data_IF_868618361016
#
_entry.id   IF_868618361016
#
_cell.length_a   1.000
_cell.length_b   1.000
_cell.length_c   1.000
_cell.angle_alpha   90.00
_cell.angle_beta   90.00
_cell.angle_gamma   90.00
#
_symmetry.space_group_name_H-M   'P 1'
#
loop_
_entity.id
_entity.type
_entity.pdbx_description
1 polymer ?
#
# COMPACT_ATOMS: atom_id res chain seq x y z
N UNK A 1 -12.03 -7.39 5.43
CA UNK A 1 -12.28 -7.75 6.96
C UNK A 1 -12.14 -8.93 7.58
N UNK A 2 -12.37 -8.61 8.91
CA UNK A 2 -12.20 -9.52 9.86
C UNK A 2 -13.15 -10.73 10.06
N UNK A 3 -13.97 -10.60 9.10
CA UNK A 3 -15.70 -11.55 9.26
C UNK A 3 -15.15 -12.74 8.50
N UNK A 4 -15.29 -13.66 9.52
CA UNK A 4 -15.15 -15.06 8.80
C UNK A 4 -16.19 -15.65 8.23
N UNK A 5 -17.25 -15.42 8.50
CA UNK A 5 -18.32 -16.11 7.62
C UNK A 5 -18.53 -15.48 6.65
N UNK A 6 -18.71 -16.63 5.52
CA UNK A 6 -18.59 -16.71 3.94
C UNK A 6 -20.31 -17.50 3.60
N UNK A 7 -20.94 -16.09 2.89
CA UNK A 7 -22.06 -15.91 2.40
C UNK A 7 -21.96 -16.51 0.65
N UNK A 8 -20.83 -16.45 0.04
CA UNK A 8 -20.46 -17.32 -1.23
C UNK A 8 -19.00 -17.43 -1.40
N UNK A 9 -19.14 -18.50 -1.61
CA UNK A 9 -17.81 -19.43 -1.92
C UNK A 9 -17.96 -19.66 -3.26
N UNK A 10 -16.83 -18.94 -4.15
CA UNK A 10 -16.32 -19.02 -5.74
C UNK A 10 -15.42 -20.09 -5.77
N UNK A 11 -15.26 -21.77 -6.19
CA UNK A 11 -14.48 -22.25 -5.93
C UNK A 11 -14.05 -22.87 -7.42
N UNK A 12 -12.96 -22.65 -7.64
CA UNK A 12 -12.05 -22.69 -8.69
C UNK A 12 -11.53 -24.20 -8.99
N UNK A 13 -11.58 -24.94 -7.90
CA UNK A 13 -10.80 -26.68 -7.79
C UNK A 13 -11.41 -26.80 -6.25
N UNK A 14 -11.07 -28.10 -5.66
CA UNK A 14 -11.50 -29.26 -5.04
C UNK A 14 -10.85 -28.75 -4.03
N UNK A 15 -10.07 -28.10 -3.40
CA UNK A 15 -9.03 -27.65 -2.86
C UNK A 15 -9.48 -26.58 -1.94
N UNK A 16 -10.32 -25.43 -2.24
CA UNK A 16 -10.69 -24.44 -2.28
C UNK A 16 -12.01 -24.18 -0.94
N UNK A 17 -12.79 -25.85 -1.58
CA UNK A 17 -14.04 -25.88 -1.22
C UNK A 17 -13.71 -26.87 0.21
N UNK A 18 -12.69 -27.68 0.06
CA UNK A 18 -12.27 -28.28 1.44
C UNK A 18 -11.37 -27.59 2.47
N UNK A 19 -11.02 -26.40 2.11
CA UNK A 19 -10.29 -25.64 2.94
C UNK A 19 -11.56 -24.64 3.15
N UNK A 20 -12.31 -24.34 3.20
CA UNK A 20 -13.36 -23.07 3.07
C UNK A 20 -14.74 -23.79 3.25
N UNK A 21 -15.00 -24.62 3.46
CA UNK A 21 -16.28 -25.30 3.88
C UNK A 21 -16.88 -25.29 5.41
N UNK A 22 -16.04 -25.22 6.02
CA UNK A 22 -16.32 -24.60 7.71
C UNK A 22 -16.49 -23.14 7.42
N UNK A 23 -16.05 -22.22 6.93
CA UNK A 23 -16.51 -21.03 6.99
C UNK A 23 -18.02 -20.75 6.30
N UNK A 24 -18.69 -21.50 5.48
CA UNK A 24 -19.96 -21.19 5.29
C UNK A 24 -20.89 -21.35 6.58
N UNK A 25 -21.71 -20.09 5.79
CA UNK A 25 -23.20 -20.24 7.13
C UNK A 25 -24.39 -20.63 6.47
N UNK A 26 -25.32 -21.02 6.85
CA UNK A 26 -26.48 -21.43 6.58
C UNK A 26 -27.28 -20.21 5.24
N UNK A 27 -27.72 -20.98 4.25
CA UNK A 27 -27.85 -20.18 3.07
C UNK A 27 -27.16 -19.70 2.41
N UNK A 28 -25.70 -20.37 2.60
CA UNK A 28 -24.56 -19.61 2.10
C UNK A 28 -24.62 -20.59 -0.03
N UNK A 29 -24.26 -19.76 -0.69
CA UNK A 29 -23.97 -20.37 -2.37
C UNK A 29 -22.67 -20.66 -2.77
N UNK A 30 -22.62 -21.92 -2.89
CA UNK A 30 -20.96 -22.05 -3.86
C UNK A 30 -21.65 -22.05 -5.30
N UNK A 31 -20.49 -21.11 -6.26
CA UNK A 31 -20.23 -20.97 -6.92
C UNK A 31 -18.94 -21.91 -7.80
N UNK A 32 -19.31 -23.29 -8.57
CA UNK A 32 -17.97 -24.26 -9.28
C UNK A 32 -17.99 -24.38 -10.78
N UNK A 33 -17.02 -25.14 -11.04
CA UNK A 33 -17.49 -25.52 -12.26
C UNK A 33 -18.27 -26.73 -12.01
N UNK A 34 -19.27 -26.82 -12.96
CA UNK A 34 -20.46 -28.08 -12.38
C UNK A 34 -19.68 -29.10 -13.70
N UNK A 35 -18.73 -29.08 -14.66
CA UNK A 35 -18.17 -30.10 -15.62
C UNK A 35 -17.12 -30.49 -14.92
N UNK A 36 -16.21 -29.83 -13.61
CA UNK A 36 -14.92 -30.09 -13.29
C UNK A 36 -15.57 -30.71 -11.52
N UNK A 37 -16.24 -30.19 -11.03
CA UNK A 37 -16.49 -30.82 -10.05
C UNK A 37 -17.88 -31.28 -9.36
N UNK A 38 -18.16 -32.10 -8.18
CA UNK A 38 -19.07 -32.47 -8.16
C UNK A 38 -19.26 -33.04 -6.49
N UNK A 39 -19.51 -31.43 -5.57
CA UNK A 39 -19.74 -31.01 -4.28
C UNK A 39 -21.50 -32.31 -4.23
N UNK A 40 -21.26 -32.66 -3.38
CA UNK A 40 -22.68 -32.96 -2.43
C UNK A 40 -23.13 -32.21 -1.38
N UNK A 41 -24.26 -31.71 -1.29
CA UNK A 41 -24.95 -31.21 0.39
C UNK A 41 -24.75 -31.89 1.47
N UNK A 42 -24.07 -33.47 1.30
CA UNK A 42 -23.59 -33.94 2.60
C UNK A 42 -22.32 -33.51 2.97
N UNK A 43 -21.62 -32.61 1.80
CA UNK A 43 -20.23 -32.93 2.29
C UNK A 43 -19.75 -31.39 2.98
N UNK A 44 -21.04 -30.90 3.42
CA UNK A 44 -21.32 -29.38 4.13
C UNK A 44 -21.96 -29.90 5.85
N UNK A 45 -21.42 -28.44 6.59
CA UNK A 45 -21.90 -29.03 7.85
C UNK A 45 -23.45 -28.10 8.19
N UNK A 46 -23.30 -27.59 6.90
CA UNK A 46 -24.91 -26.21 7.21
C UNK A 46 -25.41 -26.57 5.75
N UNK A 47 -27.04 -26.13 5.27
CA UNK A 47 -27.44 -25.85 4.37
C UNK A 47 -27.13 -25.50 3.67
N UNK A 48 -26.34 -25.14 2.37
CA UNK A 48 -25.67 -24.66 1.42
C UNK A 48 -26.23 -24.71 -0.10
N UNK A 49 -25.98 -24.06 -0.74
CA UNK A 49 -26.74 -23.92 -2.36
C UNK A 49 -26.03 -24.05 -3.07
N UNK A 50 -26.39 -25.09 -4.08
CA UNK A 50 -24.84 -25.44 -5.26
C UNK A 50 -25.27 -24.83 -6.19
N UNK A 51 -24.64 -24.15 -6.89
CA UNK A 51 -24.27 -23.48 -8.56
C UNK A 51 -23.50 -23.90 -9.65
N UNK A 52 -23.98 -24.96 -9.78
CA UNK A 52 -22.65 -25.89 -10.95
C UNK A 52 -23.22 -24.73 -12.07
N UNK A 53 -22.02 -24.20 -12.97
CA UNK A 53 -21.80 -23.23 -14.05
C UNK A 53 -20.66 -23.74 -14.64
N UNK A 54 -20.71 -24.02 -16.27
CA UNK A 54 -20.18 -24.53 -17.19
C UNK A 54 -18.68 -23.34 -16.75
N UNK A 55 -17.90 -22.71 -15.84
CA UNK A 55 -17.19 -21.65 -15.97
C UNK A 55 -16.06 -22.05 -17.29
N UNK A 56 -15.39 -23.31 -17.28
CA UNK A 56 -14.31 -23.64 -18.39
C UNK A 56 -14.83 -23.45 -20.32
N UNK A 57 -15.93 -24.16 -19.73
CA UNK A 57 -17.13 -23.79 -21.31
C UNK A 57 -16.99 -22.00 -21.80
N UNK A 58 -17.84 -21.88 -21.18
CA UNK A 58 -18.08 -20.15 -21.82
C UNK A 58 -16.60 -19.54 -21.27
N UNK A 59 -15.78 -19.54 -20.51
CA UNK A 59 -14.60 -18.88 -20.74
C UNK A 59 -13.97 -19.40 -22.16
N UNK A 60 -13.85 -20.56 -22.55
CA UNK A 60 -13.45 -20.47 -23.96
C UNK A 60 -13.89 -20.01 -24.77
N UNK A 61 -15.33 -20.33 -24.96
CA UNK A 61 -15.82 -19.06 -25.88
C UNK A 61 -15.32 -17.61 -25.98
N UNK A 62 -15.31 -16.83 -25.16
CA UNK A 62 -14.61 -15.78 -24.95
C UNK A 62 -13.33 -15.04 -24.83
N UNK A 63 -12.31 -16.16 -25.14
CA UNK A 63 -10.80 -16.21 -25.04
C UNK A 63 -9.98 -16.55 -23.87
N UNK A 64 -10.62 -17.89 -24.01
CA UNK A 64 -10.16 -18.97 -23.01
C UNK A 64 -9.49 -18.75 -21.73
N UNK A 65 -8.73 -20.17 -20.89
CA UNK A 65 -9.03 -20.34 -19.60
C UNK A 65 -8.80 -19.47 -18.62
N UNK A 66 -8.32 -18.27 -19.44
CA UNK A 66 -8.24 -16.97 -18.53
C UNK A 66 -9.32 -16.18 -17.93
N UNK A 67 -10.27 -15.98 -18.68
CA UNK A 67 -11.58 -15.59 -19.02
C UNK A 67 -12.78 -16.16 -17.90
N UNK A 68 -12.01 -17.52 -16.89
CA UNK A 68 -12.90 -18.32 -15.97
C UNK A 68 -13.54 -17.55 -14.35
N UNK A 69 -12.40 -16.50 -14.39
CA UNK A 69 -12.10 -15.74 -13.37
C UNK A 69 -13.34 -15.07 -13.50
N UNK A 70 -13.30 -14.28 -14.75
CA UNK A 70 -14.88 -12.91 -14.73
C UNK A 70 -15.83 -13.84 -15.24
N UNK A 71 -15.97 -14.80 -15.58
CA UNK A 71 -17.47 -15.64 -15.73
C UNK A 71 -17.75 -16.01 -14.21
N UNK A 72 -16.81 -16.40 -13.92
CA UNK A 72 -17.05 -16.42 -12.03
C UNK A 72 -17.89 -15.50 -11.34
N UNK A 73 -17.21 -14.24 -11.44
CA UNK A 73 -17.39 -12.77 -11.04
C UNK A 73 -18.79 -12.45 -11.44
N UNK A 74 -18.77 -12.46 -12.53
CA UNK A 74 -20.75 -12.36 -13.50
C UNK A 74 -21.55 -13.44 -12.82
N UNK A 75 -21.21 -14.20 -12.41
CA UNK A 75 -22.11 -15.27 -12.35
C UNK A 75 -22.49 -14.87 -10.61
N UNK A 76 -21.33 -14.59 -9.86
CA UNK A 76 -21.51 -14.01 -8.65
C UNK A 76 -22.35 -12.74 -8.90
N UNK A 77 -22.55 -11.81 -9.32
CA UNK A 77 -23.07 -10.43 -9.24
C UNK A 77 -24.47 -10.99 -9.65
N UNK A 78 -25.19 -11.72 -10.50
CA UNK A 78 -26.10 -11.97 -10.88
C UNK A 78 -26.97 -12.86 -9.53
N UNK A 79 -26.16 -13.71 -8.67
CA UNK A 79 -26.95 -14.06 -7.48
C UNK A 79 -26.90 -12.95 -6.16
N UNK A 80 -26.31 -12.11 -6.65
CA UNK A 80 -26.07 -10.96 -5.67
C UNK A 80 -27.50 -10.16 -5.76
N UNK A 81 -28.25 -10.16 -7.44
CA UNK A 81 -28.84 -9.14 -8.08
C UNK A 81 -28.31 -7.57 -8.17
N UNK A 82 -27.14 -7.31 -8.44
CA UNK A 82 -26.54 -6.35 -8.54
C UNK A 82 -26.19 -6.15 -10.20
N UNK A 83 -25.85 -4.72 -10.24
CA UNK A 83 -26.15 -4.24 -11.49
C UNK A 83 -24.50 -4.90 -12.17
N UNK A 84 -25.10 -5.23 -13.07
CA UNK A 84 -23.89 -5.72 -14.07
C UNK A 84 -23.11 -4.28 -15.13
N UNK A 85 -23.70 -3.20 -15.01
CA UNK A 85 -23.16 -2.39 -15.30
C UNK A 85 -21.96 -1.91 -14.84
N UNK A 86 -22.12 -2.14 -13.38
CA UNK A 86 -21.01 -1.07 -12.66
C UNK A 86 -19.99 -1.99 -12.90
N UNK A 87 -20.28 -3.46 -12.80
CA UNK A 87 -18.82 -3.97 -13.14
C UNK A 87 -18.32 -4.54 -14.72
N UNK A 88 -19.01 -3.93 -14.94
CA UNK A 88 -18.66 -3.23 -16.97
C UNK A 88 -17.66 -2.22 -16.91
N UNK A 89 -17.79 -1.07 -15.98
CA UNK A 89 -17.02 -0.18 -16.15
C UNK A 89 -16.09 -0.04 -14.97
N UNK A 90 -15.93 -1.02 -14.33
CA UNK A 90 -14.78 -1.54 -13.68
C UNK A 90 -13.72 -2.54 -14.36
N UNK A 91 -14.28 -3.61 -15.52
CA UNK A 91 -13.55 -4.14 -16.39
C UNK A 91 -12.81 -2.92 -17.43
N UNK A 92 -13.79 -2.32 -17.72
CA UNK A 92 -13.38 -1.34 -18.57
C UNK A 92 -12.02 0.04 -18.04
N UNK A 93 -11.87 0.43 -16.93
CA UNK A 93 -11.17 0.95 -15.90
C UNK A 93 -9.62 0.47 -16.45
N UNK A 94 -10.10 -0.93 -15.80
CA UNK A 94 -8.85 -1.97 -15.51
C UNK A 94 -8.01 -2.46 -16.61
N UNK A 95 -8.96 -2.56 -17.81
CA UNK A 95 -8.17 -3.66 -18.87
C UNK A 95 -7.74 -2.46 -20.78
N UNK A 96 -8.78 -1.53 -20.20
CA UNK A 96 -8.81 -0.53 -21.70
C UNK A 96 -7.30 0.16 -22.03
N UNK A 97 -6.89 0.77 -20.86
CA UNK A 97 -5.55 1.29 -20.87
C UNK A 97 -4.30 0.98 -20.75
N UNK A 98 -4.14 -0.68 -20.49
CA UNK A 98 -3.09 -1.63 -19.98
C UNK A 98 -2.90 -2.62 -20.97
N UNK A 99 -4.21 -2.98 -21.68
CA UNK A 99 -4.21 -3.96 -22.09
C UNK A 99 -4.57 -3.94 -23.87
N UNK A 100 -5.62 -2.61 -24.05
CA UNK A 100 -6.08 -2.96 -25.29
C UNK A 100 -7.89 -3.23 -25.51
N UNK A 101 -8.80 -2.32 -25.95
CA UNK A 101 -10.14 -2.23 -25.98
C UNK A 101 -10.69 -3.80 -26.05
N UNK A 102 -9.74 -4.71 -26.92
CA UNK A 102 -10.12 -5.91 -27.02
C UNK A 102 -10.72 -7.06 -25.98
N UNK A 103 -9.36 -6.80 -24.88
CA UNK A 103 -9.30 -7.26 -24.07
C UNK A 103 -10.90 -7.22 -22.64
N UNK A 104 -11.03 -5.60 -22.82
CA UNK A 104 -11.92 -5.17 -21.89
C UNK A 104 -13.04 -5.86 -22.21
N UNK A 105 -13.45 -5.69 -23.87
CA UNK A 105 -14.89 -6.47 -24.83
C UNK A 105 -14.74 -8.47 -24.11
N UNK A 106 -13.77 -8.80 -23.95
CA UNK A 106 -13.17 -10.40 -24.26
C UNK A 106 -14.28 -10.45 -22.54
N UNK A 107 -13.76 -9.17 -21.43
CA UNK A 107 -13.48 -9.90 -20.06
C UNK A 107 -15.29 -9.26 -19.90
N UNK A 108 -15.92 -7.94 -20.71
CA UNK A 108 -17.53 -7.69 -20.52
C UNK A 108 -18.41 -8.88 -20.92
N UNK A 109 -17.61 -9.65 -22.22
CA UNK A 109 -18.95 -10.86 -22.76
C UNK A 109 -18.97 -12.04 -21.62
N UNK A 110 -17.59 -12.21 -21.28
CA UNK A 110 -17.44 -13.56 -20.53
C UNK A 110 -17.81 -13.39 -19.08
N UNK A 111 -18.29 -11.94 -18.40
CA UNK A 111 -18.91 -11.39 -17.33
C UNK A 111 -20.45 -11.94 -17.51
N UNK A 112 -20.62 -11.15 -18.81
CA UNK A 112 -22.51 -10.93 -19.24
C UNK A 112 -23.00 -12.86 -19.57
N UNK A 113 -21.86 -13.43 -20.14
CA UNK A 113 -22.46 -14.71 -20.28
C UNK A 113 -22.51 -15.32 -18.47
N UNK A 114 -21.60 -15.37 -17.96
CA UNK A 114 -21.95 -15.97 -16.55
C UNK A 114 -23.02 -15.36 -15.69
N UNK A 115 -23.45 -14.07 -15.54
CA UNK A 115 -24.47 -13.41 -15.44
C UNK A 115 -25.88 -14.10 -16.12
N UNK A 116 -25.84 -14.11 -17.13
CA UNK A 116 -27.01 -14.97 -17.97
C UNK A 116 -27.14 -15.92 -17.65
N UNK A 117 -26.13 -17.00 -17.53
CA UNK A 117 -26.36 -18.22 -16.99
C UNK A 117 -26.89 -18.50 -15.62
N UNK A 118 -26.76 -17.62 -14.59
CA UNK A 118 -27.23 -17.93 -13.56
C UNK A 118 -28.73 -17.17 -13.26
N UNK A 119 -28.89 -15.85 -14.21
CA UNK A 119 -30.49 -15.15 -14.34
C UNK A 119 -31.13 -16.33 -14.97
N UNK A 120 -30.98 -16.95 -15.91
CA UNK A 120 -31.53 -17.86 -16.93
C UNK A 120 -32.05 -19.40 -15.99
N UNK A 121 -30.92 -20.17 -15.47
CA UNK A 121 -30.89 -21.18 -14.72
C UNK A 121 -31.11 -21.20 -13.11
N UNK A 122 -31.34 -20.02 -12.02
CA UNK A 122 -31.35 -20.02 -10.93
C UNK A 122 -31.85 -18.87 -10.83
N UNK A 123 -32.78 -18.54 -11.20
CA UNK A 123 -34.01 -16.66 -10.95
C UNK A 123 -34.02 -17.20 -9.31
N UNK A 124 -33.76 -15.91 -8.96
CA UNK A 124 -34.09 -15.24 -7.42
C UNK A 124 -34.14 -16.58 -5.97
N UNK A 125 -32.71 -17.16 -6.45
CA UNK A 125 -32.92 -18.37 -5.93
C UNK A 125 -31.83 -18.01 -4.29
N UNK A 126 -31.34 -17.61 -4.53
CA UNK A 126 -30.09 -16.60 -3.62
C UNK A 126 -30.39 -15.45 -2.60
N UNK A 127 -30.40 -15.97 -1.45
CA UNK A 127 -31.16 -15.16 -0.21
C UNK A 127 -30.52 -13.73 0.24
N UNK A 128 -29.22 -13.87 0.17
CA UNK A 128 -28.29 -12.47 -0.12
C UNK A 128 -28.14 -11.72 -1.17
N UNK A 129 -28.70 -10.65 -1.29
CA UNK A 129 -28.72 -9.39 -2.21
C UNK A 129 -27.62 -8.09 -1.83
N UNK A 130 -27.52 -7.56 -3.02
CA UNK A 130 -26.78 -6.52 -2.61
C UNK A 130 -27.33 -5.11 -3.16
N UNK A 131 -27.53 -4.17 -2.24
CA UNK A 131 -28.50 -3.16 -2.39
C UNK A 131 -27.27 -1.64 -2.53
N UNK A 132 -27.39 -0.88 -3.94
CA UNK A 132 -26.77 0.12 -4.31
C UNK A 132 -26.78 1.35 -3.50
N UNK A 133 -26.01 1.53 -2.49
CA UNK A 133 -25.95 2.69 -1.56
C UNK A 133 -25.86 4.38 -2.48
N UNK A 134 -26.04 5.34 -2.33
CA UNK A 134 -25.42 6.37 -2.81
C UNK A 134 -24.38 7.01 -2.44
N UNK A 135 -23.19 7.06 -3.73
CA UNK A 135 -22.13 7.33 -3.40
C UNK A 135 -21.81 8.48 -3.46
N UNK A 136 -21.01 9.38 -3.00
CA UNK A 136 -20.74 10.53 -2.89
C UNK A 136 -18.83 10.57 -2.71
N UNK A 137 -18.88 9.97 -3.99
CA UNK A 137 -16.87 10.31 -4.70
C UNK A 137 -16.03 9.36 -3.39
N UNK A 138 -15.80 8.17 -2.77
CA UNK A 138 -15.13 7.79 -2.24
C UNK A 138 -13.62 6.87 -2.73
N UNK A 139 -13.01 7.02 -1.98
CA UNK A 139 -11.68 6.65 -2.60
C UNK A 139 -11.62 5.08 -2.22
N UNK A 140 -11.52 4.06 -2.88
CA UNK A 140 -11.34 2.40 -2.09
C UNK A 140 -9.83 2.29 -2.82
N UNK A 141 -8.81 2.61 -1.50
CA UNK A 141 -7.10 2.31 -1.34
C UNK A 141 -6.72 1.39 -0.48
N UNK A 142 -5.58 0.67 -0.66
CA UNK A 142 -4.80 0.29 0.32
C UNK A 142 -4.03 1.33 1.24
N UNK A 143 -3.90 0.92 2.32
CA UNK A 143 -2.67 1.97 3.12
C UNK A 143 -1.52 1.83 3.02
N UNK A 144 -0.76 1.04 1.59
CA UNK A 144 0.33 1.54 0.82
C UNK A 144 -0.16 2.18 0.05
N UNK A 145 -0.48 2.18 -0.57
CA UNK A 145 -1.17 3.63 -1.76
C UNK A 145 -1.31 5.01 -0.80
N UNK A 146 -2.36 5.05 0.67
CA UNK A 146 -2.36 5.76 1.21
C UNK A 146 -1.35 6.39 1.52
N UNK A 147 0.14 5.92 1.96
CA UNK A 147 1.35 6.55 2.44
C UNK A 147 1.87 6.87 1.22
N UNK A 148 1.20 6.36 0.11
CA UNK A 148 2.06 6.86 -1.39
C UNK A 148 1.56 8.73 -1.64
N UNK A 149 0.30 8.52 -1.59
CA UNK A 149 -0.62 9.65 -2.13
C UNK A 149 -0.30 10.57 -0.46
N UNK A 150 0.04 10.21 0.88
CA UNK A 150 0.62 10.87 2.08
C UNK A 150 1.80 11.62 1.35
N UNK A 151 2.60 10.67 0.88
CA UNK A 151 4.16 11.29 0.54
C UNK A 151 3.98 12.30 -0.15
N UNK A 152 3.59 12.21 -1.33
CA UNK A 152 3.38 12.75 -2.77
C UNK A 152 2.84 14.18 -2.05
N UNK A 153 2.22 14.39 -1.39
CA UNK A 153 0.78 15.52 -0.83
C UNK A 153 1.86 16.30 0.16
N UNK A 154 2.94 15.55 0.77
CA UNK A 154 3.98 15.96 1.79
C UNK A 154 4.89 16.66 0.94
N UNK A 155 5.25 16.71 -0.19
CA UNK A 155 5.94 16.96 -0.89
C UNK A 155 7.54 16.46 -1.06
N UNK A 156 6.87 14.76 -0.93
CA UNK A 156 8.63 14.13 -1.05
C UNK A 156 8.68 14.26 -2.54
N UNK A 157 10.45 14.44 -3.17
CA UNK A 157 10.69 14.45 -4.30
C UNK A 157 11.42 13.56 -4.33
N UNK A 158 12.18 12.88 -3.61
CA UNK A 158 12.98 11.72 -3.72
C UNK A 158 12.59 10.15 -2.96
N UNK A 159 12.28 9.13 -3.58
CA UNK A 159 12.28 7.91 -2.97
C UNK A 159 12.96 6.80 -3.50
N UNK A 160 13.73 6.35 -2.61
CA UNK A 160 14.22 4.50 -3.25
C UNK A 160 14.23 3.56 -2.47
N UNK A 161 14.20 2.43 -2.87
CA UNK A 161 13.48 1.36 -1.89
C UNK A 161 14.53 0.48 -2.85
N UNK A 162 14.49 -0.75 -2.60
CA UNK A 162 14.69 -2.14 -3.10
C UNK A 162 13.43 -2.66 -2.36
N UNK A 163 13.03 -3.69 -3.64
CA UNK A 163 11.24 -4.25 -3.27
C UNK A 163 12.15 -5.45 -2.19
N UNK A 164 10.49 -5.43 -0.73
CA UNK A 164 10.65 -6.56 -0.26
C UNK A 164 9.16 -6.32 0.59
N UNK A 165 8.47 -7.13 0.60
CA UNK A 165 7.11 -7.40 0.76
C UNK A 165 6.84 -7.68 1.93
N UNK A 166 5.71 -6.66 2.33
CA UNK A 166 4.90 -6.26 2.10
C UNK A 166 4.85 -4.51 1.68
N UNK A 167 6.20 -3.70 1.57
CA UNK A 167 6.45 -2.56 1.55
C UNK A 167 6.62 -2.00 -0.56
N UNK A 168 6.71 -3.04 -0.94
CA UNK A 168 6.83 -3.18 -2.63
C UNK A 168 5.96 -2.70 -2.87
N UNK A 169 4.88 -2.13 -2.87
CA UNK A 169 3.53 -1.76 -3.75
C UNK A 169 3.72 0.07 -3.80
N UNK A 170 4.25 0.25 -2.40
CA UNK A 170 4.81 1.55 -2.58
C UNK A 170 5.35 2.18 -3.58
N UNK A 171 6.80 1.50 -3.39
CA UNK A 171 7.61 1.65 -4.62
C UNK A 171 6.77 1.64 -6.08
N UNK A 172 6.17 0.46 -6.36
CA UNK A 172 5.59 0.89 -7.73
C UNK A 172 4.36 1.71 -7.80
N UNK A 173 3.76 2.03 -6.53
CA UNK A 173 2.75 3.44 -6.68
C UNK A 173 3.69 4.94 -6.79
N UNK A 174 4.46 4.90 -6.20
CA UNK A 174 5.46 6.24 -6.43
C UNK A 174 6.14 6.35 -7.56
N UNK A 175 6.83 5.12 -8.53
CA UNK A 175 7.21 4.40 -9.71
C UNK A 175 6.11 5.11 -10.75
N UNK A 176 5.00 5.00 -10.35
CA UNK A 176 3.76 5.47 -11.12
C UNK A 176 3.57 6.97 -11.74
N UNK A 177 4.03 7.39 -10.34
CA UNK A 177 3.58 9.01 -10.06
C UNK A 177 4.91 9.73 -10.46
N UNK A 178 6.21 9.17 -10.86
CA UNK A 178 6.79 10.17 -10.92
C UNK A 178 6.73 11.02 -11.94
N UNK A 179 5.98 10.77 -13.35
CA UNK A 179 6.15 11.75 -14.24
C UNK A 179 5.36 13.03 -13.97
N UNK A 180 4.20 12.51 -12.80
CA UNK A 180 2.95 13.43 -13.23
C UNK A 180 3.36 14.41 -11.85
N UNK A 181 4.44 13.97 -10.90
CA UNK A 181 4.46 15.04 -9.39
C UNK A 181 6.00 15.66 -9.45
N UNK A 182 6.97 15.15 -10.58
CA UNK A 182 8.32 15.81 -10.79
C UNK A 182 9.00 15.05 -9.45
N UNK A 183 9.23 13.70 -9.37
CA UNK A 183 9.84 12.77 -8.57
C UNK A 183 10.60 11.77 -8.67
N UNK A 184 11.78 11.62 -8.16
CA UNK A 184 12.80 11.39 -8.60
C UNK A 184 12.64 9.96 -8.22
N UNK A 185 12.09 8.50 -8.33
CA UNK A 185 12.28 7.00 -7.82
C UNK A 185 13.17 6.22 -8.61
N UNK A 186 13.64 5.48 -7.60
CA UNK A 186 14.86 4.68 -8.06
C UNK A 186 14.56 3.36 -6.96
N UNK A 187 14.68 2.43 -7.83
CA UNK A 187 14.72 1.12 -7.30
C UNK A 187 16.40 0.67 -7.11
N UNK A 188 16.54 0.48 -5.87
CA UNK A 188 18.22 0.41 -5.83
C UNK A 188 18.49 -1.17 -5.53
N UNK A 189 19.87 -1.60 -5.59
CA UNK A 189 20.25 -2.90 -5.47
C UNK A 189 20.10 -4.01 -4.14
N UNK A 190 19.98 -3.08 -3.30
CA UNK A 190 19.62 -3.50 -1.98
C UNK A 190 19.14 -1.70 -0.76
N UNK A 191 18.98 -2.44 0.03
CA UNK A 191 18.49 -1.78 1.46
C UNK A 191 19.31 -0.71 1.74
N UNK A 192 20.66 -0.73 2.17
CA UNK A 192 22.13 -0.08 2.18
C UNK A 192 21.87 1.45 1.17
N UNK A 193 22.02 1.28 0.11
CA UNK A 193 22.05 1.88 -1.06
C UNK A 193 20.61 2.71 -0.90
N UNK A 194 19.20 2.04 -0.82
CA UNK A 194 18.19 2.85 -0.78
C UNK A 194 18.45 3.70 0.59
N UNK A 195 18.64 3.40 1.35
CA UNK A 195 18.75 4.57 2.88
C UNK A 195 19.58 5.70 2.53
N UNK A 196 21.00 5.36 2.32
CA UNK A 196 21.74 6.12 1.78
C UNK A 196 21.67 6.80 0.64
N UNK A 197 21.18 6.60 -0.62
CA UNK A 197 20.14 7.80 -1.34
C UNK A 197 19.10 8.11 -1.00
N UNK A 198 18.43 8.04 -0.05
CA UNK A 198 17.65 9.02 0.52
C UNK A 198 17.77 10.19 1.50
N UNK A 199 18.91 9.99 2.72
CA UNK A 199 19.81 10.42 3.18
C UNK A 199 20.67 11.75 2.40
N UNK A 200 20.86 11.59 0.53
CA UNK A 200 22.04 12.30 0.58
C UNK A 200 20.80 13.24 -0.12
N UNK A 201 19.95 12.65 -0.93
CA UNK A 201 18.57 13.29 -1.42
C UNK A 201 18.00 14.67 -0.66
N UNK A 202 17.86 14.11 0.73
CA UNK A 202 17.35 15.05 2.20
C UNK A 202 18.45 15.96 2.37
N UNK A 203 19.95 15.55 2.80
CA UNK A 203 20.92 16.36 2.82
C UNK A 203 20.80 17.71 1.95
N UNK A 204 20.77 17.39 0.48
CA UNK A 204 20.62 18.30 -0.55
C UNK A 204 19.81 18.97 -0.56
N UNK A 205 18.61 19.19 0.51
CA UNK A 205 17.50 19.84 0.50
C UNK A 205 15.77 19.40 0.09
N UNK A 206 15.73 18.10 -0.30
CA UNK A 206 14.14 17.85 -1.04
C UNK A 206 14.02 16.65 0.65
N UNK A 207 12.54 16.85 0.51
CA UNK A 207 11.75 15.34 1.09
C UNK A 207 12.33 14.19 0.81
N UNK A 208 12.98 13.29 1.06
CA UNK A 208 13.30 12.04 0.89
C UNK A 208 12.54 10.79 1.75
N UNK A 209 11.83 9.85 1.07
CA UNK A 209 11.93 8.46 2.04
C UNK A 209 11.93 6.69 1.29
N UNK A 210 12.20 6.63 1.89
CA UNK A 210 12.58 4.96 1.54
C UNK A 210 11.40 3.74 2.04
N UNK A 211 11.37 2.84 2.30
CA UNK A 211 10.71 1.67 2.24
C UNK A 211 10.93 0.55 2.27
N UNK A 212 10.84 -0.40 3.03
CA UNK A 212 11.35 -1.87 3.65
C UNK A 212 10.15 -2.90 4.46
N UNK A 213 10.77 -3.88 4.93
CA UNK A 213 10.52 -4.55 5.86
C UNK A 213 11.50 -4.92 7.18
N UNK A 214 11.19 -5.77 7.67
CA UNK A 214 12.33 -5.55 9.03
C UNK A 214 13.68 -6.45 8.70
N UNK A 215 13.79 -7.02 7.95
CA UNK A 215 15.02 -7.85 7.29
C UNK A 215 15.49 -6.90 7.32
N UNK A 216 15.08 -6.00 5.51
CA UNK A 216 15.82 -4.32 5.12
C UNK A 216 16.37 -3.79 6.00
N UNK A 217 14.70 -3.43 7.12
CA UNK A 217 15.40 -2.60 8.12
C UNK A 217 16.56 -2.57 9.06
N UNK A 218 16.52 -3.80 9.10
CA UNK A 218 18.04 -4.26 9.92
C UNK A 218 19.39 -4.04 9.04
N UNK A 219 19.19 -4.14 7.63
CA UNK A 219 20.14 -3.88 6.42
C UNK A 219 20.52 -1.93 6.76
N UNK A 220 19.42 -1.36 7.32
CA UNK A 220 19.09 0.32 7.21
C UNK A 220 20.11 0.97 8.62
N UNK A 221 20.26 -0.30 9.43
CA UNK A 221 20.77 0.94 10.95
C UNK A 221 21.50 1.65 11.23
N UNK A 222 22.53 1.00 10.10
CA UNK A 222 23.68 2.05 10.25
C UNK A 222 23.37 3.52 10.00
N UNK A 223 22.79 3.34 8.37
CA UNK A 223 22.23 4.84 7.72
C UNK A 223 21.24 5.57 8.66
N UNK A 224 20.13 4.76 9.39
CA UNK A 224 19.60 5.37 10.43
C UNK A 224 20.44 6.48 11.31
N UNK A 225 21.39 5.47 11.97
CA UNK A 225 22.40 6.50 12.78
C UNK A 225 23.05 7.10 12.00
N UNK A 226 23.69 7.63 10.75
CA UNK A 226 24.53 8.19 10.08
C UNK A 226 23.29 9.81 9.62
N UNK A 227 21.95 8.96 9.68
CA UNK A 227 21.01 10.15 9.04
C UNK A 227 20.80 11.26 10.73
N UNK A 228 20.88 10.47 11.87
CA UNK A 228 20.76 11.13 13.38
C UNK A 228 22.11 12.26 13.58
N UNK A 229 22.98 11.58 13.06
CA UNK A 229 24.50 12.08 13.22
C UNK A 229 24.66 13.88 12.72
N UNK A 230 24.11 13.67 11.57
CA UNK A 230 23.92 14.59 10.64
C UNK A 230 22.67 15.47 10.47
N UNK A 231 22.08 15.28 11.58
CA UNK A 231 20.54 15.63 11.65
C UNK A 231 20.18 16.04 10.07
N UNK A 232 20.07 14.78 9.23
CA UNK A 232 19.17 14.63 8.14
C UNK A 232 17.62 14.32 8.46
N UNK A 233 16.69 15.15 7.91
CA UNK A 233 15.22 14.49 8.13
C UNK A 233 15.40 13.63 7.10
N UNK A 234 14.57 12.07 7.49
CA UNK A 234 14.04 11.01 6.99
C UNK A 234 13.35 10.90 7.33
N UNK A 235 12.26 10.18 6.24
CA UNK A 235 10.83 9.31 6.15
C UNK A 235 11.58 7.92 6.51
N UNK A 236 11.27 6.66 6.77
CA UNK A 236 11.53 5.16 6.62
C UNK A 236 10.14 4.59 6.69
N UNK A 237 9.94 3.73 5.86
CA UNK A 237 8.47 2.95 6.49
C UNK A 237 8.86 1.90 6.57
N UNK A 238 8.75 1.35 7.35
CA UNK A 238 8.85 -0.38 7.92
C UNK A 238 7.42 -1.13 8.00
N UNK A 239 7.10 -1.81 6.53
CA UNK A 239 6.33 -3.28 6.59
C UNK A 239 6.39 -3.80 7.14
N UNK A 240 6.01 -4.15 8.73
CA UNK A 240 6.10 -5.21 9.10
C UNK A 240 5.71 -6.34 8.93
N UNK A 241 6.18 -7.91 8.62
CA UNK A 241 6.20 -9.61 8.55
C UNK A 241 6.53 -10.06 9.21
N UNK A 242 6.38 -11.37 9.53
CA UNK A 242 6.84 -12.58 10.40
C UNK A 242 8.42 -12.84 10.30
N UNK A 243 8.95 -12.32 10.85
CA UNK A 243 10.48 -13.03 11.09
C UNK A 243 10.69 -14.77 11.85
N UNK A 244 11.83 -14.20 12.28
CA UNK A 244 13.60 -13.65 11.93
C UNK A 244 13.71 -14.23 10.33
N UNK A 245 14.82 -12.93 9.92
CA UNK A 245 15.46 -13.45 9.01
C UNK A 245 14.36 -13.04 7.97
N UNK A 246 14.65 -13.27 6.44
CA UNK A 246 13.77 -13.40 5.56
C UNK A 246 12.32 -13.01 6.10
N UNK A 247 11.94 -14.22 7.08
CA UNK A 247 10.57 -14.51 7.44
C UNK A 247 9.31 -14.98 6.21
N UNK A 248 8.51 -14.75 6.90
CA UNK A 248 7.17 -15.49 5.85
C UNK A 248 6.51 -14.01 5.07
N UNK A 249 7.21 -13.07 4.01
CA UNK A 249 6.61 -12.45 3.02
C UNK A 249 5.20 -11.81 2.57
N UNK A 250 4.51 -13.56 2.73
CA UNK A 250 2.94 -13.75 2.98
C UNK A 250 2.80 -13.48 4.07
N UNK A 251 2.72 -13.29 5.03
CA UNK A 251 1.89 -13.82 6.44
C UNK A 251 2.00 -12.39 7.37
N UNK A 252 1.00 -11.73 7.51
CA UNK A 252 1.21 -10.49 8.64
C UNK A 252 1.55 -10.92 9.92
N UNK A 253 2.80 -9.84 10.39
CA UNK A 253 3.11 -10.21 11.98
C UNK A 253 3.33 -8.78 12.35
N UNK A 254 3.15 -8.39 13.50
CA UNK A 254 3.85 -6.99 14.19
C UNK A 254 5.10 -7.53 15.43
N UNK A 255 5.99 -7.82 14.82
CA UNK A 255 7.30 -7.98 15.47
C UNK A 255 8.38 -7.17 15.95
N UNK A 256 8.51 -6.15 15.17
CA UNK A 256 9.11 -5.50 14.78
C UNK A 256 10.06 -3.95 15.70
N UNK A 257 8.69 -3.68 16.87
CA UNK A 257 8.53 -2.72 17.26
C UNK A 257 9.98 -2.41 18.28
N UNK A 258 10.19 -3.21 18.88
CA UNK A 258 11.61 -3.42 19.85
C UNK A 258 12.63 -3.08 18.52
N UNK A 259 12.89 -3.27 17.84
CA UNK A 259 13.70 -3.23 16.81
C UNK A 259 13.77 -2.00 16.42
N UNK A 260 12.60 -1.58 15.82
CA UNK A 260 12.57 -0.04 15.36
C UNK A 260 13.01 1.04 16.18
N UNK A 261 12.52 0.79 17.65
CA UNK A 261 12.93 1.54 19.21
C UNK A 261 14.03 2.04 18.71
N UNK A 262 15.11 0.83 18.67
CA UNK A 262 16.18 0.71 19.36
C UNK A 262 17.38 0.35 17.91
N UNK A 263 16.97 0.35 17.22
CA UNK A 263 18.02 0.11 15.65
C UNK A 263 19.08 1.01 15.81
N UNK A 264 20.08 0.56 15.52
CA UNK A 264 21.42 1.65 15.45
C UNK A 264 22.85 0.93 16.50
N UNK A 265 23.96 1.83 16.15
CA UNK A 265 24.50 1.69 17.15
C UNK A 265 24.75 2.70 18.36
N UNK A 266 24.14 2.81 19.44
CA UNK A 266 24.14 3.85 20.15
C UNK A 266 22.96 4.22 20.27
N UNK A 267 22.23 5.52 21.32
CA UNK A 267 20.81 6.40 21.40
C UNK A 267 21.13 7.71 20.28
N UNK A 268 19.32 7.47 19.59
CA UNK A 268 19.92 8.57 18.92
C UNK A 268 18.11 9.57 19.49
N UNK A 269 17.46 10.30 19.31
CA UNK A 269 16.40 10.77 19.13
C UNK A 269 15.16 10.51 18.05
N UNK A 270 14.48 9.51 17.47
CA UNK A 270 13.46 9.15 16.29
C UNK A 270 12.25 9.48 16.82
N UNK A 271 11.45 9.10 16.00
CA UNK A 271 9.64 9.01 15.71
C UNK A 271 9.68 7.97 15.39
N UNK A 272 8.43 7.13 16.37
CA UNK A 272 7.84 6.09 15.40
C UNK A 272 6.17 6.34 15.11
N UNK A 273 5.91 6.36 14.24
CA UNK A 273 4.78 6.74 14.03
C UNK A 273 3.69 4.76 13.55
N UNK A 274 2.47 4.72 14.36
CA UNK A 274 1.97 3.40 13.80
C UNK A 274 0.80 3.91 13.47
N UNK A 275 0.52 3.77 12.26
CA UNK A 275 -0.94 4.20 11.59
C UNK A 275 -1.90 2.73 12.10
N UNK A 276 -3.41 3.36 12.67
CA UNK A 276 -4.19 2.14 12.72
C UNK A 276 -4.76 1.97 11.45
N UNK A 277 -5.49 2.82 10.43
CA UNK A 277 -6.01 2.90 8.97
C UNK A 277 -6.23 3.23 8.50
N UNK A 278 -6.50 3.33 7.49
CA UNK A 278 -5.95 4.01 5.81
C UNK A 278 -5.91 5.29 6.19
N UNK A 279 -6.86 6.17 6.32
CA UNK A 279 -6.80 7.47 6.78
C UNK A 279 -5.49 7.47 7.64
N UNK A 280 -5.68 6.81 8.64
CA UNK A 280 -4.20 7.50 9.65
C UNK A 280 -2.91 7.45 8.45
N UNK A 281 -2.89 6.18 7.42
CA UNK A 281 -1.83 6.24 6.57
C UNK A 281 -1.47 7.09 5.86
N UNK A 282 -2.76 8.02 5.47
CA UNK A 282 -2.35 9.14 4.58
C UNK A 282 -1.92 10.57 5.29
N UNK A 283 -2.76 10.95 6.74
CA UNK A 283 -2.27 11.79 7.53
C UNK A 283 -1.08 11.52 8.49
N UNK A 284 -1.16 10.87 8.65
CA UNK A 284 0.17 10.45 9.68
C UNK A 284 1.63 10.51 8.78
N UNK A 285 1.46 9.80 7.65
CA UNK A 285 2.64 10.30 6.64
C UNK A 285 2.97 11.20 6.15
N UNK A 286 2.24 12.19 6.18
CA UNK A 286 1.91 13.76 6.32
C UNK A 286 2.91 14.72 7.36
N UNK A 287 2.47 14.49 8.76
CA UNK A 287 3.32 14.76 9.42
C UNK A 287 4.44 13.83 10.11
N UNK A 288 4.55 13.11 9.64
CA UNK A 288 5.84 12.34 9.49
C UNK A 288 7.09 13.46 8.78
N UNK A 289 6.67 13.23 7.57
CA UNK A 289 7.37 14.39 6.82
C UNK A 289 8.05 15.36 7.72
N UNK A 290 6.83 16.38 8.34
CA UNK A 290 6.89 17.88 9.24
C UNK A 290 7.60 17.25 10.57
N UNK A 291 7.27 16.62 11.30
CA UNK A 291 8.36 15.92 12.27
C UNK A 291 9.71 15.82 11.68
N UNK A 292 9.97 15.01 10.82
CA UNK A 292 11.38 15.33 10.02
C UNK A 292 12.31 15.84 9.98
N UNK A 293 11.45 16.81 9.33
CA UNK A 293 11.94 18.38 9.10
C UNK A 293 12.31 19.42 10.21
N UNK A 294 10.98 19.12 11.00
CA UNK A 294 11.10 20.10 12.27
C UNK A 294 12.14 19.72 13.10
N UNK A 295 12.31 18.30 13.38
CA UNK A 295 13.09 18.38 14.33
C UNK A 295 14.46 17.33 13.73
N UNK A 296 14.46 17.61 12.72
CA UNK A 296 15.92 17.13 11.56
C UNK A 296 16.74 15.69 11.67
N UNK A 297 15.37 14.50 12.46
CA UNK A 297 15.69 13.56 12.55
C UNK A 297 15.10 12.21 11.55
N UNK A 298 15.20 11.34 11.72
CA UNK A 298 14.79 9.97 11.41
C UNK A 298 13.24 9.67 11.73
N UNK A 299 12.17 9.95 11.01
CA UNK A 299 11.06 9.67 11.62
C UNK A 299 11.09 8.20 10.40
N UNK A 300 10.25 7.18 11.71
CA UNK A 300 9.57 5.47 11.05
C UNK A 300 8.51 5.36 11.52
N UNK A 301 7.60 5.74 10.24
CA UNK A 301 6.62 4.44 9.68
C UNK A 301 6.54 3.26 9.92
N UNK A 302 5.71 3.10 11.21
CA UNK A 302 5.64 1.44 11.08
C UNK A 302 4.34 0.94 11.17
N UNK A 303 4.18 -0.09 9.93
CA UNK A 303 2.98 -0.19 9.51
C UNK A 303 3.12 -1.87 9.35
N UNK A 304 2.23 -2.86 8.68
CA UNK A 304 1.81 -4.37 8.63
C UNK A 304 1.48 -4.26 7.13
N UNK A 305 1.58 -5.94 6.97
CA UNK A 305 1.27 -6.19 6.05
C UNK A 305 -0.64 -6.24 5.66
N UNK A 306 -1.11 -6.74 6.71
CA UNK A 306 -2.18 -6.21 6.92
C UNK A 306 -3.36 -5.17 6.47
N UNK A 307 -2.50 -3.74 7.26
CA UNK A 307 -2.71 -2.61 6.77
C UNK A 307 -2.12 -1.91 5.56
N UNK A 308 -1.45 -2.61 5.39
CA UNK A 308 -0.20 -2.04 3.90
C UNK A 308 -1.27 -2.88 2.72
N UNK A 309 -1.49 -3.74 2.33
CA UNK A 309 -1.68 -4.51 1.65
C UNK A 309 -3.08 -4.94 1.49
N UNK A 310 -4.64 -4.38 2.80
CA UNK A 310 -5.63 -4.16 3.15
C UNK A 310 -6.71 -3.22 2.05
N UNK A 311 -7.57 -3.62 1.34
CA UNK A 311 -8.17 -2.46 0.80
C UNK A 311 -9.58 -1.98 1.77
N UNK A 312 -9.85 -0.57 1.36
CA UNK A 312 -10.90 -0.39 1.79
C UNK A 312 -11.42 1.01 1.49
N UNK A 313 -12.53 1.62 1.83
CA UNK A 313 -13.65 2.52 1.13
C UNK A 313 -13.25 3.48 2.07
N UNK A 314 -12.78 4.52 1.68
CA UNK A 314 -12.21 6.08 2.86
C UNK A 314 -12.94 7.10 2.15
N UNK A 315 -13.35 8.28 2.81
CA UNK A 315 -13.56 9.74 2.45
C UNK A 315 -12.59 10.13 1.52
N UNK A 316 -13.08 11.39 0.74
CA UNK A 316 -11.86 12.45 0.22
C UNK A 316 -10.77 12.85 1.05
N UNK A 317 -9.53 12.67 1.14
CA UNK A 317 -8.71 13.61 1.93
C UNK A 317 -8.66 15.05 1.73
N UNK A 318 -8.79 15.03 3.02
CA UNK A 318 -9.04 16.94 2.78
C UNK A 318 -7.67 17.57 2.10
N UNK A 319 -7.78 18.25 1.34
CA UNK A 319 -6.92 19.26 0.40
C UNK A 319 -6.27 20.25 1.18
N UNK A 320 -5.96 20.76 2.71
CA UNK A 320 -5.23 21.24 3.59
C UNK A 320 -4.34 20.79 4.10
N UNK A 321 -2.83 21.21 3.28
CA UNK A 321 -1.87 20.27 3.86
C UNK A 321 -0.97 21.43 3.91
N UNK A 322 -0.73 21.18 5.80
CA UNK A 322 0.55 22.22 5.88
C UNK A 322 1.87 21.53 5.74
N UNK A 323 2.88 22.08 5.03
CA UNK A 323 4.19 21.78 4.96
C UNK A 323 5.23 22.38 5.91
N UNK A 324 5.39 22.23 6.99
CA UNK A 324 6.63 22.67 7.64
C UNK A 324 8.11 22.08 7.41
N UNK A 325 8.95 22.73 6.69
CA UNK A 325 10.37 22.63 6.62
C UNK A 325 11.17 23.02 8.07
N UNK A 326 10.73 23.17 9.00
CA UNK A 326 11.40 23.92 9.90
C UNK A 326 12.32 24.50 9.91
N UNK A 327 13.40 24.38 10.06
CA UNK A 327 14.34 25.58 10.30
C UNK A 327 15.26 25.28 8.80
N UNK A 328 14.79 24.66 7.93
CA UNK A 328 15.85 25.37 6.58
C UNK A 328 15.77 26.34 6.60
N UNK A 329 16.96 26.89 6.16
CA UNK A 329 17.06 27.92 5.50
C UNK A 329 16.81 28.35 3.79
N UNK A 330 16.13 29.62 3.60
CA UNK A 330 15.83 30.11 2.49
C UNK A 330 17.61 30.84 1.47
N UNK A 331 17.56 31.43 0.45
CA UNK A 331 18.78 31.25 -0.19
C UNK A 331 19.07 32.87 0.86
N UNK A 332 17.93 34.00 1.27
CA UNK A 332 17.92 34.88 1.42
C UNK A 332 18.00 34.90 2.79
N UNK A 333 17.89 33.91 3.29
CA UNK A 333 18.30 33.61 4.87
C UNK A 333 19.95 32.94 5.15
N UNK A 334 20.00 32.34 4.32
CA UNK A 334 21.86 31.71 3.99
C UNK A 334 22.55 33.09 3.52
N UNK A 335 22.10 33.78 2.63
CA UNK A 335 22.97 34.64 2.83
C UNK A 335 23.36 35.74 3.41
N UNK A 336 22.74 35.84 4.20
CA UNK A 336 22.46 37.01 5.76
C UNK A 336 23.24 36.41 6.50
N UNK A 337 23.57 34.82 6.94
CA UNK A 337 24.46 34.48 7.54
C UNK A 337 26.16 35.25 8.02
N UNK A 338 26.26 35.53 8.48
CA UNK A 338 27.91 36.26 8.89
C UNK A 338 28.78 35.14 9.91
N UNK A 339 28.01 34.36 10.70
CA UNK A 339 28.60 33.16 11.04
C UNK A 339 28.22 31.98 11.22
N UNK A 340 27.59 30.60 10.14
CA UNK A 340 26.95 29.62 10.16
C UNK A 340 27.39 28.48 10.55
N UNK A 341 26.68 28.21 11.82
CA UNK A 341 27.56 26.59 12.45
C UNK A 341 26.67 25.78 12.16
N UNK A 342 26.73 24.87 11.78
CA UNK A 342 25.30 23.83 11.27
C UNK A 342 24.73 22.96 12.63
N UNK A 343 25.56 22.93 13.69
CA UNK A 343 25.04 22.39 14.87
C UNK A 343 25.34 22.97 16.36
N UNK A 344 24.58 24.69 15.88
CA UNK A 344 24.73 25.75 16.80
C UNK A 344 23.68 24.93 17.92
N UNK A 345 24.24 24.60 19.22
CA UNK A 345 23.44 24.76 20.31
C UNK A 345 22.25 26.21 20.56
N UNK A 346 21.20 25.44 20.15
CA UNK A 346 20.00 26.49 20.19
C UNK A 346 19.09 26.01 21.97
N UNK A 347 18.04 27.56 22.05
CA UNK A 347 17.00 27.18 23.07
C UNK A 347 16.08 26.07 22.79
N UNK A 348 16.02 25.88 21.56
CA UNK A 348 15.05 24.67 21.57
C UNK A 348 15.49 23.24 20.72
N UNK A 349 17.05 23.20 21.13
CA UNK A 349 17.84 21.89 20.36
C UNK A 349 17.78 21.85 18.98
N UNK A 350 17.01 22.48 18.40
CA UNK A 350 16.96 22.38 16.62
C UNK A 350 17.57 23.80 15.84
N UNK A 351 19.17 23.42 15.27
CA UNK A 351 19.64 24.26 14.89
C UNK A 351 19.33 24.73 13.46
N UNK A 352 19.44 26.13 12.37
CA UNK A 352 19.13 26.50 11.91
C UNK A 352 19.92 25.82 10.35
N UNK A 353 19.44 25.02 9.07
CA UNK A 353 19.93 23.70 8.44
C UNK A 353 19.88 24.35 7.30
N UNK A 354 20.97 24.47 6.19
CA UNK A 354 21.46 24.93 5.33
C UNK A 354 21.78 24.03 4.64
N UNK A 355 21.25 23.99 3.02
CA UNK A 355 21.84 23.10 1.98
C UNK A 355 23.02 23.19 1.22
N UNK A 356 23.55 22.14 0.77
CA UNK A 356 24.88 22.30 -0.25
C UNK A 356 24.54 23.34 -1.61
N UNK A 357 25.43 24.12 -1.20
CA UNK A 357 25.42 25.35 -2.14
C UNK A 357 24.91 26.47 -2.14
N UNK A 358 24.38 26.61 -0.65
CA UNK A 358 23.66 28.18 -0.43
C UNK A 358 25.08 28.93 0.00
N UNK A 359 24.92 30.25 0.03
CA UNK A 359 26.16 31.10 0.25
C UNK A 359 26.44 31.66 2.05
N UNK A 360 27.54 31.52 2.16
CA UNK A 360 28.02 31.92 3.73
C UNK A 360 27.18 30.95 4.63
N UNK A 361 26.82 29.47 4.24
CA UNK A 361 26.94 28.68 5.03
C UNK A 361 27.63 27.14 4.32
N UNK A 362 28.45 27.34 4.55
CA UNK A 362 30.11 25.83 4.38
C UNK A 362 30.09 25.73 5.64
N UNK A 363 29.64 24.33 5.37
CA UNK A 363 30.23 23.25 6.89
C UNK A 363 30.56 21.87 6.53
N UNK A 364 31.36 21.16 6.90
CA UNK A 364 31.22 19.71 6.83
C UNK A 364 30.38 18.52 7.72
N UNK A 365 30.02 18.25 7.08
CA UNK A 365 29.30 16.97 7.97
C UNK A 365 30.27 16.04 8.77
N UNK A 366 29.95 16.28 9.50
CA UNK A 366 31.40 15.66 10.66
C UNK A 366 30.94 15.48 12.04
N UNK A 367 30.98 14.46 12.86
CA UNK A 367 30.96 14.49 13.81
C UNK A 367 31.59 15.10 14.81
N UNK A 368 32.71 15.98 14.26
CA UNK A 368 33.78 16.58 15.23
C UNK A 368 33.87 18.38 14.80
N UNK A 369 32.54 18.24 14.13
CA UNK A 369 32.38 19.82 13.99
C UNK A 369 31.36 20.16 14.97
N UNK A 370 31.60 21.44 15.79
CA UNK A 370 30.47 21.81 16.77
C UNK A 370 30.34 23.64 16.37
#
# INVERSE_FOLDING_TARGET
SLNRDVHILVALNKETIDKHSHKLVSGSGIIYDGDELKPSKDDFDHEVKLYPIPLMKIANECGGRIMRNTVALGATIALLDFDLELMNSVIIDNFSSKKGAMIAEQNIKAAKMGYDYVKNNFPDDFGYKLVRLPSHGRMFLSGNEAISIGSIKAGCKFFAAYPMTPASSILSNMASQEKNYNIVEKHTEDEIAAINMAIGASFAGVRAMTATSGGGFALMAEGLGLAAQNETPLVVVEAQRPGPATGMATHSGQGDLRFVLHASTDEFPRVVIAPGDIEECYYLTLEAFNLADRYQMPVIILTDKYLGESYNTVESFANHTIIDRGLLLSDEEAEKQSNYLRYKVTDSGVSPRAIPGQKNCMFVASSYEN
#
